data_IF_596401801028
#
_entry.id   IF_596401801028
#
_cell.length_a   1.000
_cell.length_b   1.000
_cell.length_c   1.000
_cell.angle_alpha   90.00
_cell.angle_beta   90.00
_cell.angle_gamma   90.00
#
_symmetry.space_group_name_H-M   'P 1'
#
loop_
_entity.id
_entity.type
_entity.pdbx_description
1 polymer ?
#
# COMPACT_ATOMS: atom_id res chain seq x y z
N UNK A 1 8.66 -1.31 -9.27
CA UNK A 1 8.58 0.26 -9.38
C UNK A 1 9.59 0.93 -10.54
N UNK A 2 9.30 0.94 -11.80
CA UNK A 2 10.34 0.92 -12.61
C UNK A 2 9.70 2.52 -13.43
N UNK A 3 10.23 3.46 -13.17
CA UNK A 3 10.12 4.85 -13.72
C UNK A 3 10.49 4.78 -14.96
N UNK A 4 10.16 4.73 -16.37
CA UNK A 4 10.52 4.56 -17.74
C UNK A 4 10.37 6.32 -17.66
N UNK A 5 11.55 6.36 -18.16
CA UNK A 5 12.56 7.70 -18.11
C UNK A 5 12.68 7.46 -19.61
N UNK A 6 11.83 8.52 -20.51
CA UNK A 6 12.66 9.03 -21.95
C UNK A 6 14.09 9.86 -21.88
N UNK A 7 15.08 9.10 -22.69
CA UNK A 7 16.65 9.23 -23.03
C UNK A 7 16.17 11.20 -23.15
N UNK A 8 15.95 11.70 -22.25
CA UNK A 8 16.34 13.34 -22.50
C UNK A 8 15.72 14.46 -21.49
N UNK A 9 14.36 13.74 -21.32
CA UNK A 9 13.96 14.40 -20.04
C UNK A 9 14.86 14.37 -18.74
N UNK A 10 14.73 15.80 -17.91
CA UNK A 10 14.93 16.04 -16.68
C UNK A 10 14.49 14.70 -15.57
N UNK A 11 14.93 14.26 -15.02
CA UNK A 11 14.31 13.90 -13.91
C UNK A 11 12.83 14.47 -13.07
N UNK A 12 11.65 14.12 -13.29
CA UNK A 12 10.14 14.37 -12.86
C UNK A 12 10.22 14.86 -11.62
N UNK A 13 11.50 14.09 -10.86
CA UNK A 13 11.30 14.10 -9.07
C UNK A 13 13.05 13.54 -8.98
N UNK A 14 13.49 14.49 -8.38
CA UNK A 14 14.61 14.34 -7.22
C UNK A 14 14.45 13.38 -6.23
N UNK A 15 13.84 13.49 -5.34
CA UNK A 15 13.52 12.96 -4.75
C UNK A 15 12.06 12.42 -4.51
N UNK A 16 11.62 11.10 -3.35
CA UNK A 16 10.50 11.19 -3.19
C UNK A 16 9.54 11.89 -2.41
N UNK A 17 10.11 12.80 -1.87
CA UNK A 17 9.26 13.66 -0.97
C UNK A 17 9.24 14.90 -1.61
N UNK A 18 10.16 15.30 -3.00
CA UNK A 18 9.60 16.19 -3.66
C UNK A 18 8.24 15.46 -4.91
N UNK A 19 8.16 14.26 -5.14
CA UNK A 19 7.39 13.94 -5.63
C UNK A 19 5.71 14.19 -4.87
N UNK A 20 6.07 13.63 -3.41
CA UNK A 20 5.17 13.53 -2.71
C UNK A 20 4.20 15.29 -2.66
N UNK A 21 5.35 15.89 -2.53
CA UNK A 21 4.82 17.31 -2.74
C UNK A 21 4.02 17.63 -3.63
N UNK A 22 4.62 17.46 -5.15
CA UNK A 22 3.91 18.58 -6.05
C UNK A 22 2.65 17.40 -6.21
N UNK A 23 2.37 16.24 -6.13
CA UNK A 23 1.58 15.32 -6.18
C UNK A 23 0.38 16.05 -4.76
N UNK A 24 0.60 16.03 -4.43
CA UNK A 24 -0.20 16.67 -3.08
C UNK A 24 -0.83 18.23 -3.47
N UNK A 25 0.47 19.31 -4.37
CA UNK A 25 -0.22 19.99 -4.84
C UNK A 25 -0.62 19.97 -5.97
N UNK A 26 -0.64 19.29 -6.68
CA UNK A 26 -1.25 19.05 -8.57
C UNK A 26 -2.90 18.45 -8.00
N UNK A 27 -3.22 17.47 -7.51
CA UNK A 27 -4.32 16.47 -7.31
C UNK A 27 -4.96 16.74 -6.24
N UNK A 28 -4.76 17.35 -5.18
CA UNK A 28 -4.67 17.40 -3.24
C UNK A 28 -4.34 16.05 -2.45
N UNK A 29 -4.57 16.42 -1.13
CA UNK A 29 -4.33 15.34 -0.69
C UNK A 29 -5.14 14.05 -0.70
N UNK A 30 -6.10 13.58 -1.32
CA UNK A 30 -6.86 12.53 -1.28
C UNK A 30 -6.42 11.83 -2.86
N UNK A 31 -5.28 12.42 -3.25
CA UNK A 31 -4.84 11.27 -4.10
C UNK A 31 -3.69 10.85 -3.69
N UNK A 32 -3.16 11.21 -2.64
CA UNK A 32 -2.29 9.97 -1.87
C UNK A 32 -2.91 8.99 -0.75
N UNK A 33 -4.53 9.26 -0.81
CA UNK A 33 -5.31 8.15 0.11
C UNK A 33 -5.71 7.09 -1.29
N UNK A 34 -5.93 7.36 -2.90
CA UNK A 34 -5.75 6.38 -3.89
C UNK A 34 -5.47 5.31 -3.71
N UNK A 35 -4.32 5.41 -3.27
CA UNK A 35 -3.02 4.43 -3.12
C UNK A 35 -2.88 3.19 -1.66
N UNK A 36 -3.68 4.21 -0.96
CA UNK A 36 -3.91 3.84 0.28
C UNK A 36 -5.18 2.21 0.55
N UNK A 37 -6.09 2.76 -0.01
CA UNK A 37 -7.52 2.06 -0.08
C UNK A 37 -6.87 0.40 -1.00
N UNK A 38 -6.40 -0.20 -2.06
CA UNK A 38 -5.84 -1.09 -2.45
C UNK A 38 -5.48 -1.45 -1.74
N UNK A 39 -4.15 -1.26 -0.75
CA UNK A 39 -2.91 -1.71 -0.05
C UNK A 39 -4.00 -2.34 1.50
N UNK A 40 -4.76 -1.15 1.60
CA UNK A 40 -5.53 -1.85 3.02
C UNK A 40 -6.40 -3.15 2.27
N UNK A 41 -7.33 -2.92 1.77
CA UNK A 41 -8.14 -4.03 0.91
C UNK A 41 -7.35 -5.84 0.12
N UNK A 42 -6.39 -5.38 0.33
CA UNK A 42 -4.89 -6.69 -0.16
C UNK A 42 -4.53 -7.25 1.03
N UNK A 43 -4.31 -6.52 2.53
CA UNK A 43 -3.70 -6.58 4.06
C UNK A 43 -4.65 -7.13 4.23
N UNK A 44 -6.13 -6.75 4.69
CA UNK A 44 -7.12 -6.72 5.14
C UNK A 44 -7.28 -8.30 4.80
N UNK A 45 -7.97 -8.86 4.14
CA UNK A 45 -8.40 -10.16 3.80
C UNK A 45 -7.01 -11.35 4.20
N UNK A 46 -5.72 -10.75 3.96
CA UNK A 46 -4.51 -11.53 4.57
C UNK A 46 -4.30 -11.62 6.17
N UNK A 47 -4.85 -10.98 6.77
CA UNK A 47 -4.60 -10.65 8.30
C UNK A 47 -5.97 -11.26 8.77
N UNK A 48 -7.34 -11.75 7.94
CA UNK A 48 -8.54 -12.20 8.43
C UNK A 48 -8.70 -13.64 8.45
N UNK A 49 -7.90 -14.36 7.64
CA UNK A 49 -7.64 -15.56 7.05
C UNK A 49 -6.41 -15.97 8.10
N UNK A 50 -5.37 -15.29 8.48
CA UNK A 50 -4.28 -15.84 9.66
C UNK A 50 -5.19 -15.46 10.77
N UNK A 51 -6.02 -15.41 11.20
CA UNK A 51 -6.63 -15.03 12.51
C UNK A 51 -7.69 -16.25 12.62
N UNK A 52 -8.72 -16.03 12.01
CA UNK A 52 -9.11 -17.65 11.65
C UNK A 52 -8.70 -18.74 11.57
N UNK A 53 -7.71 -19.09 10.77
CA UNK A 53 -6.56 -20.20 11.26
C UNK A 53 -6.34 -20.55 12.68
N UNK A 54 -5.68 -19.83 12.83
CA UNK A 54 -5.44 -19.24 14.55
C UNK A 54 -6.82 -19.69 15.43
N UNK A 55 -7.46 -19.17 15.63
CA UNK A 55 -8.80 -19.74 16.26
C UNK A 55 -9.54 -20.38 15.84
N UNK A 56 -9.09 -21.61 14.99
CA UNK A 56 -9.22 -22.96 14.35
C UNK A 56 -8.72 -23.64 15.30
N UNK A 57 -7.09 -23.16 15.59
CA UNK A 57 -5.77 -23.90 16.03
C UNK A 57 -6.56 -24.18 17.61
N UNK A 58 -6.54 -22.71 17.98
CA UNK A 58 -6.28 -23.01 19.22
C UNK A 58 -7.99 -23.72 19.79
N UNK A 59 -9.33 -23.57 19.07
CA UNK A 59 -10.33 -24.49 19.42
C UNK A 59 -9.54 -26.27 19.61
N UNK A 60 -9.10 -26.32 18.75
CA UNK A 60 -8.39 -27.88 18.41
C UNK A 60 -7.59 -28.49 19.65
N UNK A 61 -6.68 -27.29 20.11
CA UNK A 61 -5.51 -27.74 21.03
C UNK A 61 -6.37 -26.97 22.29
N UNK A 62 -7.21 -26.63 22.62
CA UNK A 62 -8.38 -26.53 23.74
C UNK A 62 -9.31 -27.53 24.22
N UNK A 63 -9.53 -28.41 22.81
CA UNK A 63 -10.55 -29.68 23.07
C UNK A 63 -9.64 -30.96 23.23
N UNK A 64 -8.54 -30.97 23.37
CA UNK A 64 -7.58 -31.86 23.70
C UNK A 64 -6.71 -31.95 25.09
#
# INVERSE_FOLDING_TARGET
MNMKVEPGQKLPYARALDCAVKTVKAEGPMALYKGFIPTISRQGPFTVVLFVTLEQVRKLLKDF
#
